data_IF_134583348377
#
_entry.id   IF_134583348377
#
_cell.length_a   1.000
_cell.length_b   1.000
_cell.length_c   1.000
_cell.angle_alpha   90.00
_cell.angle_beta   90.00
_cell.angle_gamma   90.00
#
_symmetry.space_group_name_H-M   'P 1'
#
loop_
_entity.id
_entity.type
_entity.pdbx_description
1 polymer ?
#
# COMPACT_ATOMS: atom_id res chain seq x y z
N UNK A 1 20.12 21.03 1.49
CA UNK A 1 19.73 19.62 1.38
C UNK A 1 18.29 19.05 1.97
N UNK A 2 17.90 18.72 0.59
CA UNK A 2 16.49 17.89 0.77
C UNK A 2 16.93 16.17 1.29
N UNK A 3 16.88 16.04 2.11
CA UNK A 3 16.83 14.48 2.16
C UNK A 3 15.39 13.94 2.02
N UNK A 4 15.63 13.18 0.77
CA UNK A 4 14.51 12.44 0.36
C UNK A 4 14.53 11.25 0.39
N UNK A 5 13.60 10.68 2.01
CA UNK A 5 13.17 9.85 2.61
C UNK A 5 12.93 8.84 1.39
N UNK A 6 13.58 7.52 1.35
CA UNK A 6 13.31 6.42 0.81
C UNK A 6 11.41 6.01 0.50
N UNK A 7 10.99 6.09 1.18
CA UNK A 7 9.29 6.67 1.66
C UNK A 7 8.56 7.46 1.15
N UNK A 8 8.97 9.09 0.86
CA UNK A 8 8.75 9.65 -0.09
C UNK A 8 8.49 9.81 -1.79
N UNK A 9 10.01 9.08 -2.02
CA UNK A 9 10.15 8.97 -3.26
C UNK A 9 8.67 8.17 -4.12
N UNK A 10 8.96 6.73 -4.11
CA UNK A 10 7.66 6.05 -4.31
C UNK A 10 6.05 6.69 -4.31
N UNK A 11 5.56 7.54 -3.55
CA UNK A 11 4.77 8.61 -3.20
C UNK A 11 4.77 9.70 -4.76
N UNK A 12 5.92 10.16 -4.93
CA UNK A 12 5.78 11.32 -5.67
C UNK A 12 5.85 10.61 -6.71
N UNK A 13 6.22 9.59 -7.28
CA UNK A 13 6.49 8.64 -8.68
C UNK A 13 4.89 8.51 -8.58
N UNK A 14 4.08 8.04 -7.56
CA UNK A 14 2.68 7.25 -7.64
C UNK A 14 2.09 8.71 -8.41
N UNK A 15 1.77 9.92 -7.66
CA UNK A 15 1.07 10.69 -7.58
C UNK A 15 1.38 11.25 -9.16
N UNK A 16 2.50 11.39 -9.89
CA UNK A 16 2.71 11.91 -11.24
C UNK A 16 2.33 10.89 -12.05
N UNK A 17 2.22 9.25 -11.83
CA UNK A 17 1.70 8.16 -12.40
C UNK A 17 0.05 8.97 -12.58
N UNK A 18 -0.68 9.08 -11.56
CA UNK A 18 -1.93 8.90 -11.21
C UNK A 18 -2.27 10.36 -12.27
N UNK A 19 -1.80 11.40 -11.83
CA UNK A 19 -2.33 12.69 -13.07
C UNK A 19 -2.46 12.37 -14.39
N UNK A 20 -0.85 11.83 -14.96
CA UNK A 20 -0.62 10.66 -16.37
C UNK A 20 -2.08 10.05 -16.75
N UNK A 21 -2.66 9.25 -15.82
CA UNK A 21 -3.58 8.68 -15.58
C UNK A 21 -4.87 9.07 -16.20
N UNK A 22 -5.16 10.13 -15.17
CA UNK A 22 -6.09 11.16 -15.27
C UNK A 22 -6.70 11.82 -16.62
N UNK A 23 -5.35 12.26 -16.67
CA UNK A 23 -5.08 13.09 -18.32
C UNK A 23 -5.77 12.10 -19.44
N UNK A 24 -5.48 11.01 -19.45
CA UNK A 24 -5.18 9.92 -20.41
C UNK A 24 -6.59 9.15 -20.50
N UNK A 25 -7.31 8.92 -19.40
CA UNK A 25 -8.62 8.61 -19.00
C UNK A 25 -9.93 9.49 -19.15
N UNK A 26 -9.32 10.62 -19.28
CA UNK A 26 -10.38 11.91 -19.33
C UNK A 26 -10.27 12.07 -20.97
N UNK A 27 -9.18 11.51 -21.43
CA UNK A 27 -9.72 12.04 -23.36
C UNK A 27 -9.99 10.87 -23.94
N UNK A 28 -10.09 9.84 -23.24
CA UNK A 28 -10.71 8.31 -23.94
C UNK A 28 -12.29 8.58 -23.32
N UNK A 29 -12.71 9.55 -21.89
CA UNK A 29 -14.22 10.01 -21.93
C UNK A 29 -14.65 10.72 -22.57
N UNK A 30 -13.77 11.61 -23.01
CA UNK A 30 -14.14 12.50 -23.92
C UNK A 30 -14.53 12.07 -25.34
N UNK A 31 -13.73 11.38 -25.99
CA UNK A 31 -13.77 10.93 -26.96
C UNK A 31 -14.77 9.69 -27.11
N UNK A 32 -15.22 9.50 -26.35
CA UNK A 32 -16.38 8.00 -25.99
C UNK A 32 -17.70 8.45 -25.79
N UNK A 33 -17.50 9.65 -25.48
CA UNK A 33 -19.16 10.22 -25.22
C UNK A 33 -19.49 9.73 -23.64
N UNK A 34 -18.64 9.46 -22.59
CA UNK A 34 -19.22 8.76 -21.49
C UNK A 34 -20.23 7.69 -21.58
N UNK A 35 -19.97 7.00 -22.49
CA UNK A 35 -20.62 5.92 -22.31
C UNK A 35 -19.92 4.47 -22.58
N UNK A 36 -18.85 4.81 -22.24
CA UNK A 36 -17.59 3.39 -22.05
C UNK A 36 -17.20 3.12 -20.68
N UNK A 37 -17.75 1.86 -19.48
CA UNK A 37 -17.92 1.57 -18.76
C UNK A 37 -16.46 1.49 -17.79
N UNK A 38 -15.63 1.06 -18.57
CA UNK A 38 -14.16 0.88 -18.50
C UNK A 38 -13.44 2.10 -18.29
N UNK A 39 -13.31 3.49 -19.22
CA UNK A 39 -12.61 4.37 -18.57
C UNK A 39 -12.89 4.95 -17.66
N UNK A 40 -14.56 5.00 -17.02
CA UNK A 40 -15.36 5.65 -15.79
C UNK A 40 -14.70 4.90 -14.27
N UNK A 41 -14.98 3.59 -14.54
CA UNK A 41 -14.04 2.49 -13.30
C UNK A 41 -12.31 3.00 -13.58
N UNK A 42 -11.66 3.62 -14.45
CA UNK A 42 -10.46 4.19 -14.26
C UNK A 42 -9.98 5.43 -13.63
N UNK A 43 -11.10 6.05 -13.54
CA UNK A 43 -11.34 7.44 -13.34
C UNK A 43 -11.49 7.38 -11.74
N UNK A 44 -12.90 6.73 -11.92
CA UNK A 44 -12.74 6.18 -10.05
C UNK A 44 -11.76 5.39 -9.18
N UNK A 45 -10.80 5.16 -9.69
CA UNK A 45 -9.28 4.40 -9.66
C UNK A 45 -8.85 5.68 -9.31
N UNK A 46 -8.15 6.46 -9.58
CA UNK A 46 -7.57 7.35 -9.91
C UNK A 46 -7.83 8.46 -8.84
N UNK A 47 -9.19 8.94 -8.90
CA UNK A 47 -9.86 9.92 -7.82
C UNK A 47 -9.80 9.20 -6.55
N UNK A 48 -10.37 7.77 -6.11
CA UNK A 48 -10.05 7.07 -4.73
C UNK A 48 -8.66 6.83 -4.67
N UNK A 49 -7.83 6.98 -5.59
CA UNK A 49 -6.35 7.24 -5.26
C UNK A 49 -5.69 8.25 -4.68
N UNK A 50 -6.21 9.34 -5.06
CA UNK A 50 -5.58 10.44 -5.02
C UNK A 50 -6.23 11.17 -3.25
N UNK A 51 -7.45 10.48 -2.79
CA UNK A 51 -7.89 10.15 -1.42
C UNK A 51 -7.37 9.65 -0.53
N UNK A 52 -6.53 8.23 -0.85
CA UNK A 52 -6.27 7.61 -0.38
C UNK A 52 -4.59 8.47 0.23
N UNK A 53 -4.17 9.49 -0.87
CA UNK A 53 -2.90 10.06 -0.80
C UNK A 53 -2.87 11.12 -0.05
N UNK A 54 -3.67 11.46 0.18
CA UNK A 54 -4.48 12.97 1.22
C UNK A 54 -4.57 11.98 2.60
N UNK A 55 -5.04 11.11 2.74
CA UNK A 55 -5.01 10.22 3.73
C UNK A 55 -3.67 10.03 4.57
N UNK A 56 -3.37 9.28 3.94
CA UNK A 56 -1.69 8.92 3.39
C UNK A 56 -0.98 10.25 4.25
N UNK A 57 -1.14 11.50 3.38
CA UNK A 57 -0.06 12.49 4.08
C UNK A 57 -0.53 13.47 5.23
N UNK A 58 -1.68 13.21 5.67
CA UNK A 58 -2.18 13.86 6.60
C UNK A 58 -1.89 13.09 8.19
N UNK A 59 -1.74 11.33 7.79
CA UNK A 59 -1.55 10.51 8.91
C UNK A 59 -0.14 10.78 8.91
N UNK A 60 0.73 10.75 7.70
CA UNK A 60 2.37 11.04 7.80
C UNK A 60 2.77 12.51 8.76
N UNK A 61 1.98 13.24 8.41
CA UNK A 61 2.15 14.69 8.91
C UNK A 61 1.74 15.31 10.56
N UNK A 62 0.28 14.38 10.48
CA UNK A 62 -0.25 15.25 11.78
C UNK A 62 -0.18 13.90 13.26
N UNK A 63 -0.37 12.62 13.36
CA UNK A 63 -0.43 11.81 13.82
C UNK A 63 -0.11 10.48 13.80
N UNK A 64 1.31 10.80 14.05
CA UNK A 64 2.28 9.39 14.17
C UNK A 64 2.05 8.54 15.76
N UNK A 65 1.07 9.46 16.52
CA UNK A 65 1.11 7.93 17.81
C UNK A 65 -0.39 8.16 18.12
N UNK A 66 -1.44 8.72 17.54
CA UNK A 66 -2.73 8.36 17.37
C UNK A 66 -3.42 7.16 16.57
N UNK A 67 -2.64 7.31 15.33
CA UNK A 67 -3.79 6.19 14.37
C UNK A 67 -3.66 4.93 14.60
N UNK A 68 -4.57 4.27 15.21
CA UNK A 68 -4.92 2.45 14.77
C UNK A 68 -4.35 2.21 13.51
N UNK A 69 -2.72 1.29 12.96
CA UNK A 69 -2.60 1.48 12.14
C UNK A 69 -2.60 0.51 10.89
N UNK A 70 -4.16 0.09 11.10
CA UNK A 70 -5.17 -0.80 10.44
C UNK A 70 -5.67 -0.26 9.06
N UNK A 71 -6.54 0.67 9.01
CA UNK A 71 -7.24 1.38 8.24
C UNK A 71 -6.24 1.90 6.73
N UNK A 72 -5.25 2.52 6.94
CA UNK A 72 -4.17 2.47 6.09
C UNK A 72 -3.58 1.49 5.42
N UNK A 73 -3.40 0.46 5.90
CA UNK A 73 -2.92 -0.53 5.75
C UNK A 73 -4.04 -1.37 5.01
N UNK A 74 -5.51 -1.18 5.05
CA UNK A 74 -6.54 -1.57 4.03
C UNK A 74 -6.95 -0.70 3.01
N UNK A 75 -6.90 0.63 2.81
CA UNK A 75 -7.08 1.28 1.78
C UNK A 75 -5.91 1.21 1.33
N UNK A 76 -4.51 0.99 1.21
CA UNK A 76 -3.22 0.39 0.57
C UNK A 76 -4.09 -0.97 -0.22
N UNK A 77 -4.34 -1.99 0.45
CA UNK A 77 -4.84 -3.23 -0.19
C UNK A 77 -5.82 -2.94 -1.30
N UNK A 78 -6.81 -1.84 -0.97
CA UNK A 78 -8.24 -1.86 -2.12
C UNK A 78 -7.87 -1.20 -3.33
N UNK A 79 -6.86 -0.38 -2.88
CA UNK A 79 -6.01 0.85 -3.82
C UNK A 79 -5.56 -0.50 -4.70
N UNK A 80 -4.13 -1.59 -4.54
CA UNK A 80 -3.62 -2.52 -5.16
C UNK A 80 -4.72 -3.27 -6.04
N UNK A 81 -5.98 -3.78 -5.13
CA UNK A 81 -7.14 -4.61 -5.96
C UNK A 81 -7.64 -3.73 -7.21
N UNK A 82 -7.94 -2.42 -6.98
CA UNK A 82 -8.68 -1.57 -7.62
C UNK A 82 -7.49 -0.96 -8.84
N UNK A 83 -6.41 -0.87 -8.83
CA UNK A 83 -5.77 -0.75 -10.20
C UNK A 83 -4.90 -2.04 -10.91
N UNK A 84 -5.47 -3.18 -10.11
CA UNK A 84 -5.58 -4.72 -11.14
C UNK A 84 -6.40 -4.69 -11.90
N UNK A 85 -7.51 -4.66 -11.17
CA UNK A 85 -8.91 -4.88 -12.17
C UNK A 85 -9.08 -4.14 -12.88
N UNK A 86 -8.47 -2.54 -13.01
CA UNK A 86 -8.66 -1.32 -13.80
C UNK A 86 -7.75 -1.37 -15.06
N UNK A 87 -6.34 -1.93 -14.69
CA UNK A 87 -5.45 -2.12 -15.94
C UNK A 87 -6.13 -3.61 -16.67
N UNK A 88 -6.33 -4.63 -15.64
CA UNK A 88 -7.07 -5.54 -16.58
C UNK A 88 -8.25 -5.63 -17.34
N UNK A 89 -9.22 -4.85 -17.04
CA UNK A 89 -10.61 -4.54 -17.79
C UNK A 89 -10.23 -3.15 -18.70
N UNK A 90 -9.12 -2.35 -18.97
CA UNK A 90 -8.59 -1.78 -19.93
C UNK A 90 -8.27 -2.26 -21.05
N UNK A 91 -6.76 -3.71 -20.88
CA UNK A 91 -5.96 -4.36 -21.39
C UNK A 91 -7.05 -5.16 -22.23
N UNK A 92 -8.36 -5.84 -21.57
CA UNK A 92 -9.59 -6.86 -22.31
C UNK A 92 -10.17 -5.83 -23.01
N UNK A 93 -10.28 -4.33 -23.00
CA UNK A 93 -11.10 -3.64 -23.48
C UNK A 93 -10.57 -2.93 -24.93
N UNK A 94 -9.43 -2.62 -25.18
CA UNK A 94 -8.35 -2.45 -26.03
C UNK A 94 -8.03 -3.64 -27.07
N UNK A 95 -7.97 -5.31 -26.48
CA UNK A 95 -7.70 -5.91 -27.47
C UNK A 95 -6.33 -5.98 -28.38
N UNK A 96 -6.23 -7.04 -29.10
CA UNK A 96 -4.99 -7.22 -30.48
C UNK A 96 -6.02 -6.21 -31.61
N UNK A 97 -5.80 -4.91 -31.60
CA UNK A 97 -6.56 -4.39 -32.98
C UNK A 97 -5.31 -5.48 -34.18
N UNK A 98 -6.84 -5.63 -35.53
CA UNK A 98 -5.35 -5.61 -36.72
C UNK A 98 -4.81 -4.25 -37.05
N UNK A 99 -5.67 -3.31 -36.70
CA UNK A 99 -5.46 -1.77 -37.47
C UNK A 99 -5.47 -0.55 -36.27
N UNK A 100 -5.07 -0.30 -35.67
CA UNK A 100 -5.09 0.51 -34.40
C UNK A 100 -5.20 1.85 -34.45
N UNK A 101 -6.32 2.32 -33.88
CA UNK A 101 -7.30 3.35 -33.84
C UNK A 101 -6.20 4.55 -32.91
N UNK A 102 -5.78 5.71 -33.33
CA UNK A 102 -5.82 6.75 -31.66
C UNK A 102 -6.30 6.61 -30.26
N UNK A 103 -7.09 6.22 -30.25
CA UNK A 103 -8.24 5.80 -29.03
C UNK A 103 -7.34 4.53 -28.75
N UNK A 104 -7.10 3.50 -29.25
CA UNK A 104 -6.47 2.73 -29.02
C UNK A 104 -5.35 2.87 -28.31
N UNK A 105 -4.31 3.32 -29.05
CA UNK A 105 -2.97 3.56 -28.82
C UNK A 105 -3.06 4.21 -27.25
N UNK A 106 -3.69 5.47 -26.86
CA UNK A 106 -4.04 6.05 -25.64
C UNK A 106 -4.69 4.50 -25.10
N UNK A 107 -5.11 3.87 -24.93
CA UNK A 107 -5.85 3.20 -24.00
C UNK A 107 -4.45 1.93 -24.15
N UNK A 108 -4.04 1.28 -24.90
CA UNK A 108 -2.90 0.83 -24.57
C UNK A 108 -1.94 1.27 -23.59
N UNK A 109 -1.55 2.65 -23.45
CA UNK A 109 -0.72 3.55 -22.62
C UNK A 109 -1.05 3.52 -21.76
N UNK A 110 -2.25 3.66 -21.30
CA UNK A 110 -2.83 3.69 -20.19
C UNK A 110 -3.25 2.38 -19.22
N UNK A 111 -2.69 1.13 -20.44
CA UNK A 111 -2.76 -0.11 -19.29
C UNK A 111 -1.55 -0.23 -18.89
N UNK A 112 -0.54 0.19 -19.37
CA UNK A 112 0.50 0.00 -19.32
C UNK A 112 1.17 0.77 -18.03
N UNK A 113 0.46 1.97 -18.13
CA UNK A 113 1.08 3.22 -16.68
C UNK A 113 0.26 2.50 -15.36
N UNK A 114 -1.49 1.98 -16.13
CA UNK A 114 -1.97 1.22 -15.03
C UNK A 114 -1.32 -0.03 -14.41
N UNK A 115 -0.92 -0.74 -14.76
CA UNK A 115 0.47 -1.74 -14.43
C UNK A 115 1.72 -1.04 -13.33
N UNK A 116 1.76 0.03 -14.16
CA UNK A 116 3.29 0.40 -13.43
C UNK A 116 2.53 0.90 -11.60
N UNK A 117 1.71 1.64 -11.84
CA UNK A 117 1.07 2.01 -10.12
C UNK A 117 0.67 1.07 -9.51
N UNK A 118 0.16 0.15 -10.57
CA UNK A 118 -0.22 -1.36 -9.39
C UNK A 118 1.19 -2.05 -8.81
N UNK A 119 2.21 -2.07 -9.78
CA UNK A 119 3.34 -2.73 -9.35
C UNK A 119 3.77 -1.50 -8.16
N UNK A 120 3.91 -0.38 -8.05
CA UNK A 120 4.50 0.56 -7.12
C UNK A 120 3.39 0.44 -6.08
N UNK A 121 1.91 0.30 -5.86
CA UNK A 121 1.39 0.29 -4.59
C UNK A 121 1.54 -1.78 -4.02
N UNK A 122 1.45 -2.07 -4.78
CA UNK A 122 1.98 -3.17 -4.59
C UNK A 122 3.29 -3.25 -3.50
N UNK A 123 4.10 -2.63 -4.41
CA UNK A 123 5.53 -2.84 -3.43
C UNK A 123 5.93 -2.23 -2.06
N UNK A 124 4.97 -0.92 -2.28
CA UNK A 124 5.02 -0.07 -0.98
C UNK A 124 3.95 -1.37 0.06
N UNK A 125 2.90 -1.53 -0.36
CA UNK A 125 1.94 -2.84 0.46
C UNK A 125 2.90 -3.52 1.04
N UNK A 126 3.92 -4.42 0.14
CA UNK A 126 4.49 -5.30 1.05
C UNK A 126 5.63 -4.99 2.20
N UNK A 127 6.43 -3.72 1.57
CA UNK A 127 7.31 -3.26 2.59
C UNK A 127 6.14 -2.83 3.86
N UNK A 128 5.60 -2.36 4.13
CA UNK A 128 4.38 -1.90 5.10
C UNK A 128 4.17 -3.27 5.82
N UNK A 129 3.81 -4.47 5.37
CA UNK A 129 3.71 -5.46 5.84
C UNK A 129 4.67 -6.74 5.98
N UNK A 130 6.09 -6.17 5.61
CA UNK A 130 7.59 -7.23 6.48
C UNK A 130 7.70 -5.95 7.67
N UNK A 131 7.42 -5.28 7.49
CA UNK A 131 7.81 -3.68 8.71
C UNK A 131 7.01 -4.37 10.05
N UNK A 132 5.64 -4.65 9.48
CA UNK A 132 4.41 -5.20 10.72
C UNK A 132 4.72 -6.31 11.05
N UNK A 133 5.33 -7.28 10.38
CA UNK A 133 5.53 -8.67 11.10
C UNK A 133 6.83 -8.77 11.63
N UNK A 134 8.19 -7.31 10.97
CA UNK A 134 9.32 -7.29 11.65
C UNK A 134 9.14 -7.12 13.69
N UNK A 135 8.21 -5.81 13.64
CA UNK A 135 8.22 -5.36 15.06
C UNK A 135 7.03 -6.35 15.66
N UNK A 136 6.19 -7.33 15.71
CA UNK A 136 5.48 -8.42 16.33
C UNK A 136 6.24 -8.97 16.77
N UNK A 137 7.06 -9.84 15.82
CA UNK A 137 8.56 -10.73 16.04
C UNK A 137 8.94 -10.39 17.58
N UNK A 138 9.54 -8.96 17.18
CA UNK A 138 10.72 -8.31 18.32
C UNK A 138 9.68 -7.95 19.80
N UNK A 139 8.34 -7.81 19.71
CA UNK A 139 7.82 -7.73 20.75
C UNK A 139 7.60 -9.59 21.34
N UNK A 140 7.43 -10.13 20.50
CA UNK A 140 7.17 -11.34 21.07
C UNK A 140 8.02 -11.80 21.81
N UNK A 141 9.04 -11.85 21.19
CA UNK A 141 10.26 -12.48 21.89
C UNK A 141 10.89 -11.53 22.91
N UNK A 142 11.18 -10.17 22.99
CA UNK A 142 11.01 -9.25 24.33
C UNK A 142 9.87 -9.82 25.26
N UNK A 143 8.83 -9.84 25.11
CA UNK A 143 7.64 -10.53 26.20
C UNK A 143 8.52 -12.54 26.83
N UNK A 144 8.78 -12.86 25.80
CA UNK A 144 8.80 -13.80 26.21
C UNK A 144 10.52 -14.07 27.05
N UNK A 145 11.76 -13.40 26.87
CA UNK A 145 12.45 -12.98 27.58
C UNK A 145 12.62 -12.84 28.97
N UNK A 146 11.34 -11.54 29.10
CA UNK A 146 11.06 -10.98 29.79
C UNK A 146 10.44 -11.98 30.91
N UNK A 147 9.46 -12.91 30.29
CA UNK A 147 8.81 -14.23 31.48
C UNK A 147 9.90 -15.13 31.76
N UNK A 148 10.73 -15.26 30.76
CA UNK A 148 11.43 -16.34 31.20
C UNK A 148 12.69 -15.48 32.60
N UNK A 149 12.93 -14.57 32.09
CA UNK A 149 13.71 -13.82 33.06
C UNK A 149 12.92 -14.22 34.89
N UNK A 150 11.73 -13.49 34.83
CA UNK A 150 10.75 -13.60 35.71
C UNK A 150 10.86 -14.86 36.89
N UNK A 151 10.87 -15.56 35.93
CA UNK A 151 10.54 -17.56 36.19
C UNK A 151 12.06 -17.65 36.77
N UNK A 152 12.98 -17.62 36.20
CA UNK A 152 14.25 -17.96 37.03
C UNK A 152 15.03 -17.48 38.22
N UNK A 153 14.52 -15.71 38.42
CA UNK A 153 14.21 -15.57 39.63
C UNK A 153 13.71 -15.83 40.44
N UNK A 154 12.39 -16.36 40.52
CA UNK A 154 11.43 -17.10 41.44
C UNK A 154 12.20 -18.03 41.71
N UNK A 155 12.65 -19.25 41.14
CA UNK A 155 13.14 -20.37 40.95
C UNK A 155 14.35 -20.70 42.22
N UNK A 156 15.14 -19.39 41.57
CA UNK A 156 16.42 -19.02 42.63
C UNK A 156 15.78 -18.51 43.86
N UNK A 157 15.53 -17.64 44.06
CA UNK A 157 14.64 -17.34 45.38
C UNK A 157 14.23 -18.61 46.29
N UNK A 158 13.36 -19.28 45.43
CA UNK A 158 12.91 -20.41 46.05
C UNK A 158 13.45 -21.79 46.73
N UNK A 159 14.42 -21.93 45.79
CA UNK A 159 15.86 -22.80 46.00
C UNK A 159 16.81 -21.91 47.19
N UNK A 160 17.12 -20.67 47.49
CA UNK A 160 17.50 -20.27 48.44
C UNK A 160 16.79 -19.82 49.77
N UNK A 161 15.45 -20.20 49.65
CA UNK A 161 14.82 -20.17 50.67
C UNK A 161 14.75 -21.85 51.08
N UNK A 162 14.76 -22.47 50.59
CA UNK A 162 14.50 -24.15 50.98
C UNK A 162 15.54 -24.18 51.56
N UNK A 163 16.96 -23.77 51.73
CA UNK A 163 18.64 -23.62 52.21
C UNK A 163 18.65 -23.14 53.63
N UNK A 164 18.07 -22.36 53.40
CA UNK A 164 17.80 -22.02 55.28
C UNK A 164 17.00 -22.42 56.52
N UNK A 165 15.91 -23.33 55.69
CA UNK A 165 14.97 -24.13 56.60
C UNK A 165 15.52 -25.51 56.90
N UNK A 166 16.72 -26.36 56.73
CA UNK A 166 17.14 -26.79 57.25
C UNK A 166 18.58 -27.03 58.12
N UNK A 167 18.42 -25.83 58.80
CA UNK A 167 19.48 -25.72 59.68
C UNK A 167 19.30 -24.86 60.88
#
# INVERSE_FOLDING_TARGET
MIEIDTVQVPMYLLLLFIIIELGLTWGLVADLHGSAHTPNFMLFCSVWTIVVLIYLFLVAKYLPSLFKRRPAFYALVLTVIFWFSGSTALAVWVGVPKSPTSVQLIAQTGTAFGFFIWAITTLMLWRDWRENRRNKSAATFSSKVSSLGSGISSMSYQYSAASYSEA
#
